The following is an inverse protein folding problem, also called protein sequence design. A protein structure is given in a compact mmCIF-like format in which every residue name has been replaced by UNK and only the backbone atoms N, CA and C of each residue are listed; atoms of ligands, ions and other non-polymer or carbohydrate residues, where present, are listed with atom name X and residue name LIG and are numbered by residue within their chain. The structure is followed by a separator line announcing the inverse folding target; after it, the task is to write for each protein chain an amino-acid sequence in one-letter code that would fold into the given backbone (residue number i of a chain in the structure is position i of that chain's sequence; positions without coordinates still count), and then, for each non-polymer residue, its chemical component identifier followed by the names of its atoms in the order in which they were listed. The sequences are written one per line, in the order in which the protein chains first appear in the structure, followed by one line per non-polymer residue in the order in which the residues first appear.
data_IF_601237409178
#
_entry.id   IF_601237409178
#
_cell.length_a   1.000
_cell.length_b   1.000
_cell.length_c   1.000
_cell.angle_alpha   90.00
_cell.angle_beta   90.00
_cell.angle_gamma   90.00
#
_symmetry.space_group_name_H-M   'P 1'
#
loop_
_entity.id
_entity.type
_entity.pdbx_description
1 polymer ?
#
# COMPACT_ATOMS: atom_id res chain seq x y z
N UNK A 1 6.81 -48.16 2.51
CA UNK A 1 6.71 -47.11 1.44
C UNK A 1 8.04 -47.02 0.44
N UNK A 2 8.24 -48.47 -0.26
CA UNK A 2 9.46 -48.51 -1.06
C UNK A 2 8.98 -49.12 -2.83
N UNK A 3 7.45 -49.01 -2.91
CA UNK A 3 7.12 -49.49 -4.23
C UNK A 3 6.87 -48.47 -5.39
N UNK A 4 6.60 -47.42 -4.80
CA UNK A 4 6.14 -46.50 -5.28
C UNK A 4 7.67 -45.60 -5.88
N UNK A 5 9.04 -45.01 -4.74
CA UNK A 5 10.11 -45.22 -5.46
C UNK A 5 10.83 -45.45 -6.69
N UNK A 6 10.38 -47.33 -6.64
CA UNK A 6 11.49 -47.99 -7.42
C UNK A 6 10.83 -47.69 -9.17
N UNK A 7 9.48 -47.74 -8.55
CA UNK A 7 8.23 -47.53 -9.87
C UNK A 7 8.85 -46.05 -10.59
N UNK A 8 8.97 -45.13 -10.01
CA UNK A 8 9.39 -43.72 -10.28
C UNK A 8 10.85 -44.06 -10.70
N UNK A 9 12.10 -44.61 -9.94
CA UNK A 9 13.59 -45.12 -10.10
C UNK A 9 13.26 -45.18 -11.77
N UNK A 10 12.97 -45.92 -11.95
CA UNK A 10 13.33 -47.29 -12.91
C UNK A 10 12.98 -46.53 -14.38
N UNK A 11 11.44 -45.70 -14.32
CA UNK A 11 10.93 -45.40 -15.51
C UNK A 11 11.44 -43.75 -15.91
N UNK A 12 11.73 -42.88 -14.37
CA UNK A 12 12.35 -41.22 -14.79
C UNK A 12 13.60 -41.20 -16.22
N UNK A 13 15.02 -42.30 -15.47
CA UNK A 13 15.78 -42.27 -16.36
C UNK A 13 15.79 -42.13 -17.86
N UNK A 14 15.05 -43.39 -18.26
CA UNK A 14 14.95 -44.03 -19.79
C UNK A 14 13.94 -42.67 -20.02
N UNK A 15 13.11 -42.18 -19.49
CA UNK A 15 12.23 -40.98 -20.22
C UNK A 15 12.63 -39.32 -20.20
N UNK A 16 13.35 -39.34 -19.08
CA UNK A 16 14.59 -38.15 -19.13
C UNK A 16 15.76 -38.56 -20.14
N UNK A 17 16.07 -39.51 -20.60
CA UNK A 17 17.43 -39.37 -21.75
C UNK A 17 17.06 -39.26 -22.91
N UNK A 18 15.49 -39.81 -22.68
CA UNK A 18 14.58 -39.82 -24.52
C UNK A 18 14.33 -38.72 -24.25
N UNK A 19 13.80 -37.83 -23.59
CA UNK A 19 13.48 -36.34 -23.90
C UNK A 19 14.70 -35.56 -24.20
N UNK A 20 15.82 -35.56 -23.17
CA UNK A 20 17.36 -35.10 -23.86
C UNK A 20 17.59 -35.59 -25.29
N UNK A 21 17.19 -36.83 -25.59
CA UNK A 21 17.54 -36.85 -27.23
C UNK A 21 16.72 -36.04 -28.33
N UNK A 22 15.75 -35.99 -27.52
CA UNK A 22 14.39 -35.52 -28.81
C UNK A 22 14.80 -34.07 -29.03
N UNK A 23 15.11 -33.28 -27.54
CA UNK A 23 15.65 -32.18 -27.61
C UNK A 23 16.79 -31.67 -28.38
N UNK A 24 18.09 -33.04 -28.03
CA UNK A 24 19.09 -32.41 -29.18
C UNK A 24 19.17 -32.77 -30.74
N UNK A 25 17.81 -33.52 -30.80
CA UNK A 25 17.71 -34.03 -32.16
C UNK A 25 17.11 -32.91 -33.17
N UNK A 26 15.86 -32.16 -32.47
CA UNK A 26 15.10 -31.25 -33.18
C UNK A 26 15.91 -29.88 -32.78
N UNK A 27 16.89 -29.61 -32.63
CA UNK A 27 17.90 -28.46 -32.31
C UNK A 27 19.57 -28.65 -33.18
N UNK A 28 19.24 -29.08 -34.35
CA UNK A 28 20.55 -29.42 -35.26
C UNK A 28 21.32 -28.00 -35.21
N UNK A 29 21.08 -27.02 -35.53
CA UNK A 29 21.19 -25.36 -36.04
C UNK A 29 21.46 -24.73 -35.23
N UNK A 30 22.55 -24.46 -35.22
CA UNK A 30 23.11 -22.97 -34.10
C UNK A 30 22.05 -21.71 -34.46
N UNK A 31 22.02 -21.54 -35.87
CA UNK A 31 21.05 -20.53 -35.90
C UNK A 31 19.55 -20.50 -35.28
N UNK A 32 19.07 -21.87 -35.41
CA UNK A 32 17.58 -21.68 -34.93
C UNK A 32 17.89 -22.18 -33.54
N UNK A 33 18.68 -22.36 -32.93
CA UNK A 33 18.77 -22.15 -31.37
C UNK A 33 18.85 -20.71 -31.05
N UNK A 34 20.10 -20.21 -31.95
CA UNK A 34 20.04 -18.42 -31.53
C UNK A 34 18.56 -17.62 -32.15
N UNK A 35 17.62 -18.34 -32.60
CA UNK A 35 16.55 -17.70 -33.34
C UNK A 35 15.22 -17.87 -32.04
N UNK A 36 15.33 -19.30 -31.21
CA UNK A 36 14.54 -19.31 -30.51
C UNK A 36 14.83 -18.88 -29.35
N UNK A 37 15.97 -18.78 -28.76
CA UNK A 37 16.83 -17.66 -28.05
C UNK A 37 16.06 -16.50 -28.00
N UNK A 38 16.23 -15.84 -29.26
CA UNK A 38 15.99 -15.04 -29.24
C UNK A 38 14.41 -14.36 -28.90
N UNK A 39 13.46 -15.28 -29.66
CA UNK A 39 12.14 -15.45 -29.25
C UNK A 39 11.81 -15.65 -28.04
N UNK A 40 11.95 -16.41 -27.27
CA UNK A 40 12.46 -16.47 -25.59
C UNK A 40 12.29 -14.99 -24.96
N UNK A 41 13.74 -14.48 -25.67
CA UNK A 41 14.21 -13.37 -24.75
C UNK A 41 13.11 -12.12 -24.95
N UNK A 42 12.48 -12.03 -26.36
CA UNK A 42 11.21 -10.95 -26.53
C UNK A 42 9.94 -11.57 -26.03
N UNK A 43 9.74 -12.47 -25.78
CA UNK A 43 8.33 -13.13 -25.49
C UNK A 43 8.93 -13.04 -23.72
N UNK A 44 9.91 -13.19 -23.23
CA UNK A 44 10.06 -12.89 -21.77
C UNK A 44 10.32 -10.67 -21.86
N UNK A 45 10.53 -10.52 -22.17
CA UNK A 45 10.52 -8.92 -22.45
C UNK A 45 9.30 -8.59 -22.37
N UNK A 46 8.21 -8.94 -23.15
CA UNK A 46 6.57 -8.90 -23.64
C UNK A 46 6.32 -8.68 -22.11
N UNK A 47 6.41 -10.15 -21.89
CA UNK A 47 5.78 -10.40 -20.71
C UNK A 47 6.09 -9.28 -19.40
N UNK A 48 7.30 -8.94 -19.34
CA UNK A 48 7.68 -8.00 -18.21
C UNK A 48 7.07 -6.52 -18.50
N UNK A 49 7.01 -6.47 -19.89
CA UNK A 49 6.29 -5.18 -19.99
C UNK A 49 4.87 -4.71 -20.04
N UNK A 50 4.14 -6.15 -20.13
CA UNK A 50 3.10 -6.47 -19.43
C UNK A 50 2.78 -6.42 -18.65
N UNK A 51 3.66 -7.30 -17.84
CA UNK A 51 3.18 -7.22 -15.95
C UNK A 51 3.55 -5.20 -15.76
N UNK A 52 4.42 -4.83 -15.53
CA UNK A 52 4.31 -3.45 -15.82
C UNK A 52 3.29 -2.58 -15.97
N UNK A 53 2.37 -2.89 -17.00
CA UNK A 53 1.56 -2.46 -17.65
C UNK A 53 0.02 -2.52 -16.46
N UNK A 54 0.32 -3.72 -16.00
CA UNK A 54 -1.11 -3.90 -15.42
C UNK A 54 -0.77 -3.50 -13.85
N UNK A 55 0.65 -3.92 -13.22
CA UNK A 55 0.86 -2.97 -12.07
C UNK A 55 0.21 -1.47 -12.33
N UNK A 56 0.65 -1.03 -13.01
CA UNK A 56 0.06 0.64 -13.81
C UNK A 56 -1.21 0.90 -13.25
N UNK A 57 -1.87 0.11 -14.33
CA UNK A 57 -3.15 0.16 -14.47
C UNK A 57 -4.18 -0.08 -13.35
N UNK A 58 -3.31 -1.20 -12.26
CA UNK A 58 -4.19 -1.21 -10.67
C UNK A 58 -3.95 -0.09 -10.38
N UNK A 59 -2.49 0.56 -10.22
CA UNK A 59 -2.17 1.99 -9.39
C UNK A 59 -3.35 2.82 -9.97
N UNK A 60 -3.08 2.72 -11.27
CA UNK A 60 -3.87 4.09 -11.66
C UNK A 60 -5.63 3.80 -11.15
N UNK A 61 -5.86 2.73 -11.33
CA UNK A 61 -7.40 2.32 -10.79
C UNK A 61 -7.68 2.81 -9.34
N UNK A 62 -6.66 2.48 -8.48
CA UNK A 62 -6.90 3.01 -6.98
C UNK A 62 -6.72 4.28 -7.01
N UNK A 63 -5.93 5.16 -7.91
CA UNK A 63 -5.75 6.69 -7.53
C UNK A 63 -6.77 7.03 -8.11
N UNK A 64 -7.84 6.62 -9.07
CA UNK A 64 -9.13 7.25 -9.41
C UNK A 64 -9.66 6.98 -8.87
N UNK A 65 -10.04 5.70 -8.06
CA UNK A 65 -11.12 5.93 -6.87
C UNK A 65 -11.04 6.99 -6.17
N UNK A 66 -9.36 7.25 -5.43
CA UNK A 66 -9.44 8.12 -4.31
C UNK A 66 -9.78 9.35 -4.93
N UNK A 67 -9.37 9.25 -6.16
CA UNK A 67 -9.66 11.52 -6.86
C UNK A 67 -11.12 11.11 -6.88
N UNK A 68 -12.06 10.19 -7.55
CA UNK A 68 -13.61 10.35 -7.10
C UNK A 68 -13.84 10.82 -6.06
N UNK A 69 -13.28 9.85 -4.61
CA UNK A 69 -13.79 10.29 -3.00
C UNK A 69 -13.73 11.55 -3.01
N UNK A 70 -12.25 12.36 -3.53
CA UNK A 70 -12.00 13.88 -3.05
C UNK A 70 -12.85 14.51 -3.87
N UNK A 71 -13.27 14.00 -5.34
CA UNK A 71 -14.28 14.75 -5.88
C UNK A 71 -15.46 14.87 -5.76
N UNK A 72 -16.42 14.14 -5.13
CA UNK A 72 -17.20 14.09 -4.53
C UNK A 72 -17.00 14.91 -3.55
N UNK A 73 -16.31 15.26 -2.23
CA UNK A 73 -16.24 16.14 -0.95
C UNK A 73 -15.94 17.31 -1.90
N UNK A 74 -15.08 17.72 -3.06
CA UNK A 74 -14.86 18.83 -3.47
C UNK A 74 -16.25 19.42 -3.54
N UNK A 75 -17.39 18.27 -5.06
CA UNK A 75 -18.14 18.62 -5.00
C UNK A 75 -19.56 19.31 -4.14
N UNK A 76 -19.49 18.30 -2.89
CA UNK A 76 -20.30 18.75 -1.57
C UNK A 76 -19.82 20.20 -1.06
N UNK A 77 -18.38 20.72 -1.01
CA UNK A 77 -17.79 21.93 -0.61
C UNK A 77 -18.69 22.93 -1.09
N UNK A 78 -18.43 23.04 -2.66
CA UNK A 78 -18.89 24.05 -3.80
C UNK A 78 -20.48 24.26 -3.70
N UNK A 79 -21.55 23.15 -3.67
CA UNK A 79 -22.25 23.02 -3.75
C UNK A 79 -23.08 24.02 -2.78
N UNK A 80 -24.09 25.02 -3.42
CA UNK A 80 -25.02 25.96 -2.76
C UNK A 80 -25.56 25.14 -1.62
N UNK A 81 -26.04 24.17 -2.69
CA UNK A 81 -27.49 23.25 -1.64
C UNK A 81 -27.37 22.10 -0.32
N UNK A 82 -25.76 21.90 -0.77
CA UNK A 82 -24.85 21.44 0.81
C UNK A 82 -25.31 22.22 1.98
N UNK A 83 -25.45 21.51 3.02
CA UNK A 83 -25.65 21.44 4.33
C UNK A 83 -24.58 22.05 4.92
N UNK A 84 -24.42 23.53 6.33
CA UNK A 84 -23.23 23.80 6.84
C UNK A 84 -22.91 22.32 7.69
N UNK A 85 -24.05 21.67 7.58
CA UNK A 85 -23.37 20.41 8.55
C UNK A 85 -22.41 19.18 7.53
N UNK A 86 -23.27 19.06 6.42
CA UNK A 86 -22.30 18.66 5.65
C UNK A 86 -21.00 18.75 5.26
N UNK A 87 -20.71 20.02 4.81
CA UNK A 87 -19.60 20.61 4.51
C UNK A 87 -18.45 20.37 5.70
N UNK A 88 -18.97 20.57 6.92
CA UNK A 88 -17.91 20.36 8.17
C UNK A 88 -18.59 19.18 8.71
N UNK A 89 -18.77 18.04 8.73
CA UNK A 89 -18.48 17.08 9.21
C UNK A 89 -17.40 16.78 10.06
N UNK A 90 -16.10 16.65 9.18
CA UNK A 90 -15.09 16.30 9.49
C UNK A 90 -14.26 17.56 10.49
N UNK A 91 -14.66 18.19 10.63
CA UNK A 91 -14.19 19.98 11.53
C UNK A 91 -15.07 19.34 12.85
N UNK A 92 -16.62 19.37 12.57
CA UNK A 92 -17.26 18.72 14.11
C UNK A 92 -17.05 17.41 14.69
N UNK A 93 -16.47 16.62 13.84
CA UNK A 93 -16.46 15.75 14.24
C UNK A 93 -14.90 15.64 15.23
N UNK A 94 -14.11 16.03 14.52
CA UNK A 94 -12.34 16.59 15.28
C UNK A 94 -12.60 17.22 16.59
N UNK A 95 -13.43 18.70 16.32
CA UNK A 95 -13.74 19.56 17.49
C UNK A 95 -14.52 18.83 18.49
N UNK A 96 -15.31 17.95 18.42
CA UNK A 96 -16.39 17.40 19.17
C UNK A 96 -15.38 16.17 20.06
N UNK A 97 -14.43 15.97 18.99
CA UNK A 97 -13.58 14.20 19.91
C UNK A 97 -12.59 14.63 20.91
N UNK A 98 -11.35 16.58 19.93
CA UNK A 98 -10.68 17.33 21.05
C UNK A 98 -11.46 16.82 22.67
N UNK A 99 -12.66 18.00 22.37
CA UNK A 99 -13.50 18.48 23.47
C UNK A 99 -13.78 17.24 24.33
N UNK A 100 -14.16 16.36 23.68
CA UNK A 100 -14.48 14.54 24.50
C UNK A 100 -13.19 13.90 25.38
N UNK A 101 -11.65 14.55 24.92
CA UNK A 101 -10.80 13.72 24.99
C UNK A 101 -9.99 15.14 26.70
N UNK A 102 -10.27 16.36 25.91
CA UNK A 102 -10.07 17.26 27.04
C UNK A 102 -10.80 17.01 28.78
N UNK A 103 -12.26 16.78 28.11
CA UNK A 103 -12.84 16.33 29.26
C UNK A 103 -12.58 15.18 29.96
N UNK A 104 -12.41 13.71 29.32
CA UNK A 104 -11.85 12.73 29.84
C UNK A 104 -10.61 12.77 30.53
N UNK A 105 -9.33 13.70 30.09
CA UNK A 105 -8.47 14.73 30.60
C UNK A 105 -8.57 14.48 32.04
N UNK A 106 -9.60 15.83 31.69
CA UNK A 106 -9.83 16.73 33.24
C UNK A 106 -10.42 15.77 34.05
N UNK A 107 -11.87 14.59 33.92
CA UNK A 107 -12.02 13.87 34.52
C UNK A 107 -11.38 12.93 35.36
N UNK A 108 -10.08 12.66 34.52
CA UNK A 108 -8.92 12.00 35.47
C UNK A 108 -7.88 12.51 36.34
N UNK A 109 -7.85 13.72 36.19
CA UNK A 109 -7.12 14.46 36.94
C UNK A 109 -8.00 14.57 38.03
N UNK A 110 -9.21 14.83 38.41
CA UNK A 110 -10.34 15.07 39.59
C UNK A 110 -10.31 13.48 40.57
N UNK A 111 -9.89 12.23 39.81
CA UNK A 111 -10.32 11.18 40.38
C UNK A 111 -9.17 11.23 41.87
N UNK A 112 -10.21 10.44 42.90
CA UNK A 112 -9.18 10.79 43.92
C UNK A 112 -8.08 9.97 43.89
N UNK A 113 -6.97 10.25 45.11
CA UNK A 113 -5.92 9.50 44.84
C UNK A 113 -6.22 7.83 45.17
N UNK A 114 -6.61 7.92 46.05
CA UNK A 114 -7.12 6.35 46.84
C UNK A 114 -7.24 5.76 45.80
N UNK A 115 -8.43 5.75 44.68
CA UNK A 115 -8.81 4.95 43.94
C UNK A 115 -7.63 4.92 42.61
N UNK A 116 -6.58 5.48 42.95
CA UNK A 116 -5.57 5.42 41.65
C UNK A 116 -4.30 4.57 41.34
N UNK A 117 -4.30 4.33 43.04
CA UNK A 117 -2.47 3.70 43.05
C UNK A 117 -3.17 2.37 41.84
N UNK A 118 -4.34 1.14 42.89
CA UNK A 118 -4.24 0.30 41.88
C UNK A 118 -4.49 0.23 40.62
N UNK A 119 -4.08 1.03 39.82
CA UNK A 119 -4.99 1.41 38.47
C UNK A 119 -4.08 2.69 37.56
N UNK A 120 -2.96 2.52 37.88
CA UNK A 120 -1.80 3.25 37.75
C UNK A 120 -1.29 2.87 36.32
N UNK A 121 -1.33 1.65 36.16
CA UNK A 121 -1.10 1.20 34.93
C UNK A 121 -2.07 1.27 33.57
N UNK A 122 -3.44 0.96 33.69
CA UNK A 122 -4.55 1.45 32.91
C UNK A 122 -4.85 2.94 32.67
N UNK A 123 -4.28 4.08 33.92
CA UNK A 123 -4.32 5.23 33.81
C UNK A 123 -3.48 6.18 33.11
N UNK A 124 -2.17 5.31 32.55
CA UNK A 124 -0.83 5.63 32.25
C UNK A 124 -1.29 5.33 30.33
N UNK A 125 -1.96 4.25 29.99
CA UNK A 125 -2.67 3.47 28.92
C UNK A 125 -3.45 4.80 28.55
N UNK A 126 -4.57 5.00 28.95
CA UNK A 126 -5.53 6.10 28.77
C UNK A 126 -4.82 6.96 28.19
N UNK A 127 -4.22 7.32 29.30
CA UNK A 127 -3.47 8.91 28.80
C UNK A 127 -2.79 8.71 27.26
N UNK A 128 -2.18 7.66 27.19
CA UNK A 128 -1.25 7.29 25.89
C UNK A 128 -2.13 7.24 24.45
N UNK A 129 -3.38 6.66 25.09
CA UNK A 129 -4.18 6.40 23.85
C UNK A 129 -5.01 7.98 23.56
N UNK A 130 -5.30 8.62 24.43
CA UNK A 130 -6.08 10.03 24.22
C UNK A 130 -4.73 10.99 23.91
N UNK A 131 -3.38 10.98 24.33
CA UNK A 131 -2.66 12.11 23.74
C UNK A 131 -2.31 11.36 22.33
N UNK A 132 -2.58 9.94 21.80
CA UNK A 132 -2.21 9.77 20.46
C UNK A 132 -3.23 10.67 19.30
N UNK A 133 -4.11 10.32 20.05
CA UNK A 133 -5.84 10.65 19.38
C UNK A 133 -5.67 11.81 18.91
N UNK A 134 -5.19 12.98 19.96
CA UNK A 134 -4.82 14.65 19.87
C UNK A 134 -3.71 14.61 18.65
N UNK A 135 -3.02 13.93 18.92
CA UNK A 135 -1.81 13.92 18.17
C UNK A 135 -2.20 13.38 16.67
N UNK A 136 -3.04 12.87 16.17
CA UNK A 136 -3.74 11.81 15.00
C UNK A 136 -4.29 13.49 14.35
N UNK A 137 -5.25 13.68 15.63
CA UNK A 137 -6.19 15.00 14.99
C UNK A 137 -5.46 16.02 14.75
N UNK A 138 -4.13 16.66 15.46
CA UNK A 138 -3.63 17.58 14.76
C UNK A 138 -2.79 17.34 13.45
N UNK A 139 -2.41 16.12 13.40
CA UNK A 139 -1.49 15.30 12.32
C UNK A 139 -2.72 15.60 10.85
N UNK A 140 -3.72 15.68 10.54
CA UNK A 140 -5.00 15.74 10.07
C UNK A 140 -5.41 16.70 9.41
N UNK A 141 -5.22 18.13 10.58
CA UNK A 141 -5.14 19.60 10.01
C UNK A 141 -4.35 19.99 9.75
N UNK A 142 -2.82 19.93 10.40
CA UNK A 142 -1.77 20.80 10.15
C UNK A 142 -0.47 19.93 9.72
N UNK A 143 -1.08 18.23 10.00
CA UNK A 143 0.44 17.51 9.82
C UNK A 143 1.11 17.23 8.03
N UNK A 144 0.58 17.99 7.02
CA UNK A 144 1.35 18.01 5.98
C UNK A 144 0.75 18.65 4.69
N UNK A 145 0.65 20.06 4.94
CA UNK A 145 0.97 21.27 3.42
C UNK A 145 2.79 21.06 3.05
N UNK A 146 3.51 21.48 4.19
CA UNK A 146 5.08 21.67 4.17
C UNK A 146 5.58 19.93 3.76
N UNK A 147 5.24 18.95 4.12
CA UNK A 147 5.65 18.08 3.72
C UNK A 147 5.37 17.55 1.97
N UNK A 148 4.10 17.76 1.75
CA UNK A 148 3.65 17.61 0.37
C UNK A 148 4.36 18.64 -0.47
N UNK A 149 4.22 19.76 -0.31
CA UNK A 149 5.02 20.70 -0.85
C UNK A 149 6.67 20.31 -1.24
N UNK A 150 7.17 19.87 0.29
CA UNK A 150 8.95 19.37 -0.06
C UNK A 150 8.84 18.32 -0.49
N UNK A 151 8.08 17.14 -0.85
CA UNK A 151 7.88 16.41 -1.54
C UNK A 151 7.74 16.87 -3.16
N UNK A 152 7.05 17.81 -3.28
CA UNK A 152 7.05 18.42 -5.12
C UNK A 152 7.86 19.11 -5.01
N UNK A 153 8.72 19.72 -4.38
CA UNK A 153 10.10 20.29 -4.72
C UNK A 153 10.91 19.59 -4.92
N UNK A 154 10.90 18.06 -4.26
CA UNK A 154 12.47 17.41 -4.09
C UNK A 154 12.22 16.49 -5.63
N UNK A 155 10.84 16.43 -5.59
CA UNK A 155 10.46 15.28 -7.34
C UNK A 155 10.38 16.36 -8.46
N UNK A 156 10.88 18.01 -8.60
CA UNK A 156 11.15 18.69 -9.34
C UNK A 156 12.69 19.09 -9.44
N UNK A 157 13.00 18.56 -8.60
CA UNK A 157 14.51 19.04 -8.55
C UNK A 157 14.67 17.46 -8.98
N UNK A 158 14.46 16.43 -8.58
CA UNK A 158 14.94 15.18 -9.70
C UNK A 158 14.63 15.21 -11.12
N UNK A 159 13.49 15.60 -11.19
CA UNK A 159 13.17 15.40 -12.52
C UNK A 159 14.07 16.38 -13.34
N UNK A 160 14.09 17.60 -12.73
CA UNK A 160 15.45 18.65 -13.50
C UNK A 160 17.12 17.85 -13.44
N UNK A 161 17.38 17.38 -12.67
CA UNK A 161 18.38 16.50 -12.94
C UNK A 161 18.55 15.50 -13.84
N UNK A 162 17.37 14.88 -13.87
CA UNK A 162 17.34 14.15 -15.10
C UNK A 162 17.19 14.33 -16.36
N UNK A 163 16.58 15.30 -16.77
CA UNK A 163 16.87 16.40 -17.51
C UNK A 163 17.85 16.93 -18.43
N UNK A 164 19.00 17.51 -17.75
CA UNK A 164 20.32 17.93 -18.01
C UNK A 164 21.34 16.93 -17.75
#
# INVERSE_FOLDING_TARGET
MSFITDLFSGGAGSIVDSVGKVLDNVITTKEEKMQLENEIRKSEIQFQLDMKKFTNEEQKMFLDDISNARQRETQIQTSDSATKLGKNVASFLSLGTVALTLILFSALIFIPNSDLEDKKEIILYILGVLSATLTQIYSYYFGSSAGSAAKSKTIAEIQDKATN
#
